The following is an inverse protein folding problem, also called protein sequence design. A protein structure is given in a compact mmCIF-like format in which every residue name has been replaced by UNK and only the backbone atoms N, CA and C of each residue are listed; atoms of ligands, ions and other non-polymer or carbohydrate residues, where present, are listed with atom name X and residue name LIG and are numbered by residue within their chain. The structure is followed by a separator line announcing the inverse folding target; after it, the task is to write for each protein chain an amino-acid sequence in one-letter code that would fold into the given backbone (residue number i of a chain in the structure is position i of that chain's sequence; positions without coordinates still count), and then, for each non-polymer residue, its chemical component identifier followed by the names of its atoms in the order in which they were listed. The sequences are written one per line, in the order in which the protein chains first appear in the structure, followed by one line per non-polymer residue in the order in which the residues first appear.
data_IF_903671290369
#
_entry.id   IF_903671290369
#
_cell.length_a   1.000
_cell.length_b   1.000
_cell.length_c   1.000
_cell.angle_alpha   90.00
_cell.angle_beta   90.00
_cell.angle_gamma   90.00
#
_symmetry.space_group_name_H-M   'P 1'
#
loop_
_entity.id
_entity.type
_entity.pdbx_description
1 polymer ?
#
# COMPACT_ATOMS: atom_id res chain seq x y z
N UNK A 1 -6.76 15.55 -12.28
CA UNK A 1 -7.06 14.44 -11.29
C UNK A 1 -6.75 14.56 -10.16
N UNK A 2 -7.34 14.30 -9.25
CA UNK A 2 -7.56 14.15 -7.66
C UNK A 2 -7.54 12.76 -6.87
N UNK A 3 -7.51 12.61 -5.80
CA UNK A 3 -7.19 11.16 -5.34
C UNK A 3 -8.26 11.30 -4.12
N UNK A 4 -9.07 10.34 -3.31
CA UNK A 4 -9.88 10.46 -2.24
C UNK A 4 -9.54 9.17 -1.80
N UNK A 5 -9.14 9.49 -0.24
CA UNK A 5 -8.52 7.67 0.60
C UNK A 5 -10.19 8.10 1.55
N UNK A 6 -10.45 6.74 1.38
CA UNK A 6 -11.36 6.14 2.08
C UNK A 6 -11.00 6.04 3.38
N UNK A 7 -10.76 6.11 4.91
CA UNK A 7 -10.33 6.00 5.83
C UNK A 7 -11.70 4.78 6.96
N UNK A 8 -12.64 4.23 6.20
CA UNK A 8 -13.34 3.38 6.80
C UNK A 8 -13.74 4.16 8.22
N UNK A 9 -15.48 3.86 7.71
CA UNK A 9 -16.47 4.98 9.13
C UNK A 9 -16.20 3.09 10.35
N UNK A 10 -16.38 3.92 11.20
CA UNK A 10 -15.92 3.49 12.69
C UNK A 10 -16.75 2.43 12.51
N UNK A 11 -15.66 0.96 12.69
CA UNK A 11 -15.71 -0.10 12.19
C UNK A 11 -16.41 -0.62 13.67
N UNK A 12 -17.57 -0.51 13.80
CA UNK A 12 -18.05 -1.04 15.18
C UNK A 12 -17.87 -2.64 15.33
N UNK A 13 -16.86 -3.16 14.71
CA UNK A 13 -16.60 -4.83 15.31
C UNK A 13 -15.57 -5.17 15.31
N UNK A 14 -14.47 -3.73 15.62
CA UNK A 14 -13.38 -4.68 15.86
C UNK A 14 -12.64 -3.12 17.01
N UNK A 15 -13.41 -2.25 17.01
CA UNK A 15 -13.17 -1.22 18.02
C UNK A 15 -12.27 -0.07 17.75
N UNK A 16 -11.35 -0.43 16.91
CA UNK A 16 -9.87 0.53 16.46
C UNK A 16 -10.00 0.94 14.77
N UNK A 17 -9.71 2.18 14.86
CA UNK A 17 -9.79 3.16 13.22
C UNK A 17 -8.89 1.83 12.60
N UNK A 18 -9.20 1.46 11.33
CA UNK A 18 -8.54 0.83 10.24
C UNK A 18 -7.20 1.68 10.06
N UNK A 19 -7.61 2.60 9.67
CA UNK A 19 -6.83 3.36 9.02
C UNK A 19 -5.64 4.11 9.89
N UNK A 20 -5.28 3.79 11.44
CA UNK A 20 -4.28 3.85 12.19
C UNK A 20 -3.45 2.42 12.79
N UNK A 21 -4.00 1.34 11.82
CA UNK A 21 -3.50 -0.01 11.73
C UNK A 21 -1.83 0.36 11.10
N UNK A 22 -0.75 0.15 11.90
CA UNK A 22 0.56 -0.26 11.46
C UNK A 22 0.84 -1.56 10.88
N UNK A 23 1.87 -1.34 9.92
CA UNK A 23 2.41 -2.58 9.15
C UNK A 23 3.61 -1.97 9.03
N UNK A 24 4.71 -2.30 9.77
CA UNK A 24 6.13 -2.07 9.60
C UNK A 24 6.26 -0.59 10.43
N UNK A 25 5.33 -0.40 10.84
CA UNK A 25 5.47 0.92 11.70
C UNK A 25 4.82 1.86 10.77
N UNK A 26 4.47 1.94 10.39
CA UNK A 26 3.94 2.68 9.14
C UNK A 26 2.32 2.42 9.16
N UNK A 27 1.71 3.36 9.73
CA UNK A 27 0.10 3.09 9.27
C UNK A 27 -0.29 3.09 7.91
N UNK A 28 -1.69 2.40 7.83
CA UNK A 28 -2.26 2.09 6.29
C UNK A 28 -2.82 3.49 5.91
N UNK A 29 -2.87 4.39 6.45
CA UNK A 29 -3.78 5.50 5.87
C UNK A 29 -2.09 6.06 5.24
N UNK A 30 -0.73 6.39 5.93
CA UNK A 30 0.59 6.90 5.44
C UNK A 30 1.09 5.72 4.19
N UNK A 31 0.69 4.70 4.48
CA UNK A 31 1.05 3.67 3.30
C UNK A 31 0.37 4.20 2.04
N UNK A 32 -1.38 4.16 2.01
CA UNK A 32 -1.95 4.58 0.75
C UNK A 32 -1.75 6.14 0.49
N UNK A 33 -1.23 7.25 1.43
CA UNK A 33 -0.55 8.13 1.12
C UNK A 33 0.69 8.18 -0.01
N UNK A 34 1.35 7.26 0.53
CA UNK A 34 2.90 6.97 -0.03
C UNK A 34 2.77 6.61 -1.35
N UNK A 35 1.81 5.60 -1.36
CA UNK A 35 1.54 5.25 -3.12
C UNK A 35 0.57 5.86 -3.79
N UNK A 36 0.07 6.77 -3.79
CA UNK A 36 -0.72 7.92 -4.29
C UNK A 36 0.49 9.50 -4.60
N UNK A 37 0.97 9.57 -3.66
CA UNK A 37 1.70 10.64 -3.57
C UNK A 37 2.75 11.19 -5.20
N UNK A 38 3.05 9.64 -6.04
CA UNK A 38 4.27 9.88 -6.95
C UNK A 38 2.99 10.13 -8.32
N UNK A 39 1.79 9.73 -8.07
CA UNK A 39 0.67 9.62 -9.28
C UNK A 39 0.06 11.28 -9.31
N UNK A 40 -0.28 11.62 -8.09
CA UNK A 40 -1.21 13.51 -7.65
C UNK A 40 -0.73 13.58 -6.69
N UNK A 41 -0.84 15.24 -6.76
CA UNK A 41 -0.09 16.06 -5.64
C UNK A 41 -1.70 16.33 -4.86
N UNK A 42 -2.56 16.18 -5.66
CA UNK A 42 -4.28 16.51 -5.04
C UNK A 42 -4.92 14.88 -4.13
N UNK A 43 -4.40 14.66 -2.82
CA UNK A 43 -4.72 14.22 -2.21
C UNK A 43 -5.96 14.67 -1.01
N UNK A 44 -7.43 13.87 -0.64
CA UNK A 44 -7.97 14.31 0.19
C UNK A 44 -7.67 12.96 1.00
N UNK A 45 -8.69 13.03 2.47
CA UNK A 45 -9.24 12.38 2.98
C UNK A 45 -10.58 12.28 3.13
N UNK A 46 -11.43 11.53 2.77
CA UNK A 46 -12.81 11.34 3.05
C UNK A 46 -12.90 10.46 4.89
N UNK A 47 -13.96 11.57 5.20
CA UNK A 47 -14.24 11.77 6.44
C UNK A 47 -15.89 11.35 7.26
N UNK A 48 -16.59 11.43 7.97
CA UNK A 48 -17.91 11.61 8.22
C UNK A 48 -17.78 12.52 8.65
N UNK A 49 -18.93 12.70 8.20
CA UNK A 49 -20.06 14.54 8.37
C UNK A 49 -19.69 14.81 10.02
N UNK A 50 -19.55 14.34 10.83
CA UNK A 50 -19.65 14.38 11.91
C UNK A 50 -17.90 14.59 12.94
N UNK A 51 -17.02 14.16 12.19
CA UNK A 51 -15.55 13.83 12.16
C UNK A 51 -14.97 15.26 12.63
N UNK A 52 -14.22 15.38 13.63
CA UNK A 52 -13.09 16.26 14.65
C UNK A 52 -12.26 15.83 14.56
N UNK A 53 -11.71 15.11 14.00
CA UNK A 53 -9.92 14.53 14.26
C UNK A 53 -8.99 15.22 13.54
N UNK A 54 -8.07 15.17 13.53
CA UNK A 54 -7.25 15.89 12.94
C UNK A 54 -6.29 14.58 11.98
N UNK A 55 -6.11 15.33 10.30
CA UNK A 55 -5.54 14.03 9.78
C UNK A 55 -3.98 15.12 8.57
N UNK A 56 -3.51 14.65 8.24
CA UNK A 56 -2.05 14.86 8.34
C UNK A 56 -2.28 15.37 6.32
N UNK A 57 -3.55 14.81 5.92
CA UNK A 57 -4.36 15.95 4.42
C UNK A 57 -5.69 16.44 4.65
N UNK A 58 -5.70 17.62 3.48
CA UNK A 58 -7.05 18.03 3.61
C UNK A 58 -7.97 16.94 3.23
N UNK A 59 -9.40 17.41 4.07
CA UNK A 59 -10.51 15.82 4.17
C UNK A 59 -11.77 16.88 3.28
N UNK A 60 -12.11 15.81 3.32
CA UNK A 60 -13.45 15.98 2.40
C UNK A 60 -14.42 15.55 3.50
N UNK A 61 -15.52 16.08 3.99
CA UNK A 61 -16.61 15.58 4.80
C UNK A 61 -17.57 15.16 3.87
N UNK A 62 -18.50 13.86 3.97
CA UNK A 62 -19.58 13.77 3.69
C UNK A 62 -20.48 14.29 4.22
N UNK A 63 -21.64 14.47 3.25
CA UNK A 63 -22.51 15.60 2.89
C UNK A 63 -23.54 15.06 3.82
N UNK A 64 -23.79 13.59 4.33
CA UNK A 64 -25.02 13.38 5.17
C UNK A 64 -24.35 12.45 6.10
N UNK A 65 -25.07 12.16 7.24
CA UNK A 65 -24.42 10.83 8.01
C UNK A 65 -24.90 9.47 7.43
N UNK A 66 -23.69 8.73 7.90
CA UNK A 66 -23.27 7.34 7.26
C UNK A 66 -23.66 7.14 6.17
N UNK A 67 -23.06 7.69 5.25
CA UNK A 67 -23.32 7.24 3.54
C UNK A 67 -22.95 5.97 2.51
N UNK A 68 -22.16 5.69 3.59
CA UNK A 68 -21.37 4.41 2.87
C UNK A 68 -20.23 5.27 1.99
N UNK A 69 -19.00 4.05 1.55
CA UNK A 69 -18.61 4.69 0.77
C UNK A 69 -19.29 5.36 -0.44
N UNK A 70 -20.01 5.66 -1.19
CA UNK A 70 -20.36 6.32 -2.13
C UNK A 70 -20.64 7.54 -1.73
N UNK A 71 -20.92 7.76 -0.65
CA UNK A 71 -21.23 9.14 0.03
C UNK A 71 -19.76 9.47 0.04
N UNK A 72 -18.57 9.30 0.37
CA UNK A 72 -17.36 10.46 -0.19
C UNK A 72 -16.97 10.51 -1.19
N UNK A 73 -17.73 9.71 -2.56
CA UNK A 73 -17.54 10.30 -3.42
C UNK A 73 -18.34 11.18 -4.16
N UNK A 74 -19.32 11.18 -3.59
CA UNK A 74 -20.19 11.98 -3.55
C UNK A 74 -20.06 13.38 -3.38
N UNK A 75 -18.95 13.30 -2.03
CA UNK A 75 -18.88 14.54 -1.72
C UNK A 75 -17.93 15.03 -2.35
N UNK A 76 -16.59 14.62 -2.84
CA UNK A 76 -15.61 14.64 -3.74
C UNK A 76 -15.97 15.47 -5.06
N UNK A 77 -17.36 14.90 -5.79
CA UNK A 77 -17.51 15.46 -6.98
C UNK A 77 -18.36 16.75 -6.36
N UNK A 78 -19.20 16.65 -5.56
CA UNK A 78 -19.56 18.21 -4.64
C UNK A 78 -18.63 18.72 -4.70
N UNK A 79 -17.00 18.58 -3.90
CA UNK A 79 -16.33 19.59 -4.12
C UNK A 79 -15.41 19.79 -5.33
N UNK A 80 -15.07 18.99 -6.21
CA UNK A 80 -14.64 19.64 -7.59
C UNK A 80 -15.32 18.38 -8.32
N UNK A 81 -16.72 18.75 -9.08
CA UNK A 81 -17.45 18.35 -10.27
C UNK A 81 -16.71 18.03 -11.55
N UNK A 82 -15.96 19.01 -12.00
CA UNK A 82 -14.95 19.15 -12.87
C UNK A 82 -13.71 17.98 -13.04
N UNK A 83 -13.19 17.17 -11.92
CA UNK A 83 -11.86 16.65 -11.78
C UNK A 83 -12.61 15.23 -11.78
N UNK A 84 -11.45 14.51 -12.38
CA UNK A 84 -11.44 12.57 -12.42
C UNK A 84 -10.90 12.43 -10.79
N UNK A 85 -11.73 11.52 -10.07
CA UNK A 85 -11.45 11.12 -8.71
C UNK A 85 -10.52 9.75 -8.84
N UNK A 86 -9.50 9.36 -8.25
CA UNK A 86 -9.33 7.71 -7.76
C UNK A 86 -9.27 8.14 -6.45
N UNK A 87 -10.62 6.99 -6.64
CA UNK A 87 -11.33 6.41 -5.14
C UNK A 87 -10.51 5.05 -4.39
N UNK A 88 -9.97 5.56 -3.29
CA UNK A 88 -8.87 4.22 -2.80
C UNK A 88 -9.44 3.95 -1.20
N UNK A 89 -9.67 2.96 -1.00
CA UNK A 89 -10.10 2.35 0.50
C UNK A 89 -8.42 1.98 1.30
N UNK A 90 -7.67 2.59 1.93
CA UNK A 90 -6.97 2.49 2.99
C UNK A 90 -6.39 1.11 3.19
N UNK A 91 -7.12 0.31 3.45
CA UNK A 91 -7.24 -1.55 3.42
C UNK A 91 -6.34 -2.20 2.57
N UNK A 92 -5.86 -1.80 1.67
CA UNK A 92 -5.04 -2.75 0.46
C UNK A 92 -4.20 -3.08 0.53
N UNK A 93 -3.21 -3.90 1.54
CA UNK A 93 -1.61 -3.29 1.87
C UNK A 93 -0.83 -3.64 1.25
N UNK A 94 -1.56 -4.55 -0.08
CA UNK A 94 -0.08 -5.21 -1.00
C UNK A 94 -0.35 -4.64 -2.49
N UNK A 95 -1.51 -3.27 -2.36
CA UNK A 95 -1.12 -2.31 -3.62
C UNK A 95 -0.09 -1.51 -3.80
N UNK A 96 0.56 -2.41 -5.07
CA UNK A 96 1.72 -1.70 -5.25
C UNK A 96 1.67 0.02 -6.07
N UNK A 97 2.21 0.76 -6.14
CA UNK A 97 2.64 2.43 -7.07
C UNK A 97 2.37 1.70 -8.21
N UNK A 98 3.50 0.67 -9.08
CA UNK A 98 2.70 0.32 -10.53
C UNK A 98 1.46 -0.20 -10.78
N UNK A 99 0.87 -1.17 -9.67
CA UNK A 99 -0.70 -1.21 -9.94
C UNK A 99 -1.69 0.01 -10.04
N UNK A 100 -1.16 0.82 -8.97
CA UNK A 100 -1.91 2.42 -9.57
C UNK A 100 -1.83 2.82 -10.70
N UNK A 101 -0.54 3.31 -11.34
CA UNK A 101 -0.05 3.51 -12.20
C UNK A 101 -0.92 3.05 -13.57
N UNK A 102 -1.54 1.64 -13.73
CA UNK A 102 -2.53 1.12 -15.00
C UNK A 102 -3.30 1.83 -14.83
N UNK A 103 -4.16 2.13 -13.57
CA UNK A 103 -5.61 3.34 -14.08
C UNK A 103 -5.42 4.46 -14.34
N UNK A 104 -3.88 4.95 -14.32
CA UNK A 104 -4.18 6.14 -14.59
C UNK A 104 -3.74 6.53 -16.03
N UNK A 105 -2.88 5.22 -16.57
CA UNK A 105 -3.03 5.04 -17.98
C UNK A 105 -4.01 4.94 -19.29
N UNK A 106 -4.91 4.13 -18.29
CA UNK A 106 -6.20 3.53 -18.81
C UNK A 106 -7.07 4.19 -18.98
N UNK A 107 -7.90 5.14 -19.58
CA UNK A 107 -9.47 5.75 -19.42
C UNK A 107 -10.42 5.32 -19.65
N UNK A 108 -11.57 5.25 -19.12
CA UNK A 108 -12.41 4.85 -19.20
C UNK A 108 -13.31 5.87 -19.07
N UNK A 109 -14.75 5.55 -19.55
CA UNK A 109 -15.55 7.18 -19.87
C UNK A 109 -16.35 7.44 -18.81
N UNK A 110 -16.89 6.57 -18.28
CA UNK A 110 -17.22 6.91 -16.46
C UNK A 110 -16.61 6.29 -15.67
N UNK A 111 -15.45 5.10 -15.54
CA UNK A 111 -14.96 4.56 -14.75
C UNK A 111 -13.70 3.59 -15.35
N UNK A 112 -12.87 3.90 -14.72
CA UNK A 112 -11.54 2.59 -14.61
C UNK A 112 -11.43 2.03 -13.36
N UNK A 113 -11.47 0.84 -13.30
CA UNK A 113 -11.13 -0.24 -12.01
C UNK A 113 -10.71 -1.78 -12.62
N UNK A 114 -10.09 -2.16 -11.14
CA UNK A 114 -9.74 -3.41 -11.60
C UNK A 114 -10.78 -4.32 -11.57
N UNK A 115 -10.67 -5.38 -11.86
CA UNK A 115 -11.42 -6.87 -11.65
C UNK A 115 -10.54 -7.32 -10.22
N UNK A 116 -11.84 -7.64 -9.03
CA UNK A 116 -11.77 -8.35 -8.04
C UNK A 116 -10.86 -9.88 -8.36
N UNK A 117 -10.15 -10.27 -8.02
CA UNK A 117 -9.61 -11.38 -7.69
C UNK A 117 -9.92 -13.02 -7.69
N UNK A 118 -11.62 -12.55 -6.65
CA UNK A 118 -11.54 -13.48 -5.84
C UNK A 118 -13.35 -14.04 -6.19
N UNK A 119 -13.49 -13.11 -7.11
CA UNK A 119 -15.39 -13.23 -7.67
C UNK A 119 -15.27 -12.72 -9.00
N UNK A 120 -14.37 -12.26 -9.78
CA UNK A 120 -14.57 -11.31 -11.31
C UNK A 120 -15.44 -10.38 -11.71
N UNK A 121 -15.92 -9.32 -10.08
CA UNK A 121 -16.31 -7.94 -9.93
C UNK A 121 -15.28 -6.85 -9.99
N UNK A 122 -15.86 -5.73 -10.87
CA UNK A 122 -15.58 -4.62 -11.24
C UNK A 122 -15.01 -4.24 -9.19
N UNK A 123 -13.80 -3.52 -8.58
CA UNK A 123 -13.24 -3.43 -7.12
C UNK A 123 -14.01 -2.02 -7.23
N UNK A 124 -14.85 -1.67 -6.59
CA UNK A 124 -15.13 0.25 -6.48
C UNK A 124 -14.67 1.26 -5.78
N UNK A 125 -13.58 0.56 -4.73
CA UNK A 125 -12.71 1.10 -4.00
C UNK A 125 -11.41 1.39 -4.11
N UNK A 126 -11.30 0.77 -5.50
CA UNK A 126 -9.67 1.14 -6.02
C UNK A 126 -10.10 1.25 -7.58
N UNK A 127 -10.63 3.07 -7.69
CA UNK A 127 -10.94 2.93 -8.91
C UNK A 127 -11.12 4.28 -9.30
N UNK A 128 -10.61 4.92 -10.87
CA UNK A 128 -11.08 6.19 -10.91
C UNK A 128 -12.04 6.69 -11.88
N UNK A 129 -12.62 7.30 -10.75
CA UNK A 129 -14.03 7.41 -11.60
C UNK A 129 -14.16 9.17 -12.20
N UNK A 130 -14.82 9.13 -13.48
CA UNK A 130 -14.57 10.29 -14.65
C UNK A 130 -15.94 11.16 -14.01
N UNK A 131 -15.77 12.61 -14.08
CA UNK A 131 -16.90 13.39 -13.71
C UNK A 131 -18.29 13.09 -14.33
N UNK A 132 -18.25 12.27 -15.60
CA UNK A 132 -19.76 11.82 -15.94
C UNK A 132 -20.33 10.51 -14.94
N UNK A 133 -19.43 9.90 -14.07
CA UNK A 133 -20.33 9.07 -13.12
C UNK A 133 -21.02 9.92 -12.54
N UNK A 134 -20.94 11.47 -11.85
CA UNK A 134 -21.33 12.18 -10.93
C UNK A 134 -22.98 11.84 -11.34
N UNK A 135 -23.84 12.03 -12.45
CA UNK A 135 -24.80 11.68 -12.69
C UNK A 135 -26.13 10.52 -12.21
N UNK A 136 -24.89 10.07 -12.11
CA UNK A 136 -25.85 8.05 -12.11
C UNK A 136 -24.93 8.26 -10.88
N UNK A 137 -24.02 8.59 -10.18
CA UNK A 137 -24.10 8.71 -8.62
C UNK A 137 -25.15 9.12 -7.63
N UNK A 138 -25.66 10.58 -8.07
CA UNK A 138 -26.63 11.41 -7.42
C UNK A 138 -28.29 10.95 -7.77
N UNK A 139 -27.88 9.84 -8.47
CA UNK A 139 -29.42 9.19 -8.97
C UNK A 139 -29.63 8.12 -7.54
N UNK A 140 -28.68 7.43 -7.88
CA UNK A 140 -28.72 5.99 -7.06
C UNK A 140 -28.61 6.41 -5.60
N UNK A 141 -28.30 7.61 -5.37
CA UNK A 141 -28.31 8.21 -4.05
C UNK A 141 -29.59 8.31 -3.56
N UNK A 142 -29.70 9.21 -4.44
CA UNK A 142 -31.46 9.80 -4.47
C UNK A 142 -32.58 8.73 -4.35
N UNK A 143 -32.24 7.24 -5.16
CA UNK A 143 -33.41 6.14 -4.95
C UNK A 143 -32.81 5.47 -3.84
N UNK A 144 -31.99 6.19 -2.41
CA UNK A 144 -31.38 5.31 -1.12
C UNK A 144 -30.86 3.99 -1.61
N UNK A 145 -30.21 3.90 -2.73
CA UNK A 145 -29.39 2.58 -2.94
C UNK A 145 -27.92 3.17 -2.60
N UNK A 146 -27.34 2.37 -2.04
CA UNK A 146 -25.93 2.52 -1.66
C UNK A 146 -24.60 1.82 -1.22
N UNK A 147 -24.99 0.58 -2.45
CA UNK A 147 -23.84 -0.04 -3.16
C UNK A 147 -23.02 -0.11 -3.94
N UNK A 148 -21.65 0.44 -3.92
CA UNK A 148 -21.14 0.41 -4.59
C UNK A 148 -20.52 -1.01 -5.63
N UNK A 149 -21.07 -1.22 -5.81
CA UNK A 149 -20.51 -2.55 -6.53
C UNK A 149 -21.72 -2.55 -7.31
N UNK A 150 -22.86 -2.21 -6.93
CA UNK A 150 -24.30 -2.20 -8.07
C UNK A 150 -24.04 -0.69 -8.68
N UNK A 151 -23.38 0.07 -7.89
CA UNK A 151 -23.02 1.26 -9.00
C UNK A 151 -21.68 1.28 -10.06
N UNK A 152 -21.05 0.83 -9.63
CA UNK A 152 -20.14 0.49 -10.91
C UNK A 152 -20.12 -0.41 -11.80
N UNK A 153 -21.32 -1.20 -11.79
CA UNK A 153 -21.94 -1.79 -12.07
C UNK A 153 -22.70 -1.56 -13.76
N UNK A 154 -23.44 -0.24 -13.15
CA UNK A 154 -23.78 1.02 -14.19
C UNK A 154 -23.45 1.53 -14.84
N UNK A 155 -21.94 1.62 -15.06
CA UNK A 155 -21.20 2.19 -15.54
C UNK A 155 -20.80 2.18 -16.68
N UNK A 156 -20.39 3.05 -17.83
CA UNK A 156 -19.33 2.84 -18.89
C UNK A 156 -18.01 2.72 -18.38
N UNK A 157 -17.34 1.80 -18.12
CA UNK A 157 -16.37 1.25 -17.61
C UNK A 157 -15.20 0.43 -18.19
N UNK A 158 -14.06 0.71 -17.69
CA UNK A 158 -12.64 -0.06 -17.83
C UNK A 158 -12.26 -1.23 -17.03
N UNK A 159 -12.48 -2.07 -17.96
CA UNK A 159 -11.66 -3.23 -16.31
C UNK A 159 -10.12 -3.99 -16.74
N UNK A 160 -9.61 -3.61 -15.60
CA UNK A 160 -8.14 -4.12 -16.05
C UNK A 160 -8.29 -5.45 -14.52
N UNK A 161 -6.85 -6.31 -15.45
CA UNK A 161 -6.70 -7.44 -14.18
C UNK A 161 -4.93 -6.96 -13.84
N UNK A 162 -4.87 -7.16 -12.81
CA UNK A 162 -3.92 -7.01 -11.90
C UNK A 162 -3.02 -8.57 -12.13
N UNK A 163 -1.32 -8.22 -12.30
CA UNK A 163 -0.53 -9.39 -12.46
C UNK A 163 -1.13 -10.24 -11.31
N UNK A 164 -0.41 -9.48 -10.06
CA UNK A 164 -0.47 -10.29 -8.26
C UNK A 164 -2.01 -9.86 -8.04
N UNK A 165 -2.85 -11.28 -8.03
CA UNK A 165 -3.92 -11.34 -7.39
C UNK A 165 -4.39 -10.32 -5.97
N UNK A 166 -3.48 -10.70 -5.28
CA UNK A 166 -3.65 -10.52 -3.99
C UNK A 166 -3.24 -9.12 -3.49
N UNK A 167 -3.01 -8.19 -4.38
CA UNK A 167 -2.48 -6.58 -4.44
C UNK A 167 -4.13 -5.69 -4.00
N UNK A 168 -5.57 -6.67 -4.39
CA UNK A 168 -6.62 -5.96 -4.13
C UNK A 168 -7.44 -7.12 -2.96
N UNK A 169 -6.61 -7.72 -1.50
CA UNK A 169 -7.19 -8.16 -0.92
C UNK A 169 -7.26 -7.33 0.13
N UNK A 170 -8.20 -7.23 0.92
CA UNK A 170 -8.22 -5.74 2.06
C UNK A 170 -8.25 -6.93 3.38
N UNK A 171 -8.07 -5.89 4.40
CA UNK A 171 -7.79 -6.55 6.09
C UNK A 171 -9.17 -7.05 6.37
N UNK A 172 -9.84 -7.15 5.45
CA UNK A 172 -11.29 -7.71 6.43
C UNK A 172 -10.92 -9.11 6.27
N UNK A 173 -9.76 -9.80 6.27
CA UNK A 173 -9.58 -11.28 5.76
C UNK A 173 -8.89 -11.33 6.79
N UNK A 174 -9.13 -12.81 7.95
CA UNK A 174 -8.45 -13.14 9.24
C UNK A 174 -7.19 -13.51 9.04
N UNK A 175 -6.73 -14.18 7.85
CA UNK A 175 -5.67 -14.95 7.19
C UNK A 175 -4.73 -13.64 6.84
N UNK A 176 -5.56 -12.60 6.34
CA UNK A 176 -3.95 -11.40 5.99
C UNK A 176 -3.69 -10.67 6.99
N UNK A 177 -4.68 -10.39 8.20
CA UNK A 177 -4.52 -9.95 9.44
C UNK A 177 -3.47 -10.37 10.05
N UNK A 178 -3.59 -12.04 10.28
CA UNK A 178 -2.56 -12.51 10.87
C UNK A 178 -1.11 -12.13 9.95
N UNK A 179 -1.28 -12.98 9.02
CA UNK A 179 0.43 -12.40 8.17
C UNK A 179 0.67 -10.70 8.26
N UNK A 180 -0.07 -9.98 8.35
CA UNK A 180 0.59 -8.66 8.48
C UNK A 180 0.95 -8.36 10.50
N UNK A 181 0.12 -9.13 11.15
CA UNK A 181 0.26 -8.78 12.51
C UNK A 181 1.83 -9.90 12.96
N UNK A 182 2.29 -10.78 12.11
CA UNK A 182 3.37 -11.56 12.05
C UNK A 182 4.53 -10.99 11.88
N UNK A 183 3.82 -10.22 10.76
CA UNK A 183 4.91 -9.25 10.26
C UNK A 183 5.26 -7.61 10.85
N UNK A 184 4.48 -7.60 11.74
CA UNK A 184 4.57 -6.19 12.79
C UNK A 184 5.68 -6.92 13.68
N UNK A 185 5.21 -8.51 14.38
CA UNK A 185 5.86 -9.00 15.51
C UNK A 185 7.67 -9.21 14.93
N UNK A 186 8.11 -8.92 13.61
CA UNK A 186 8.92 -9.38 13.56
C UNK A 186 9.70 -8.18 12.54
N UNK A 187 9.12 -7.04 12.55
CA UNK A 187 9.30 -6.17 11.31
C UNK A 187 9.80 -4.43 11.79
N UNK A 188 9.50 -4.28 13.20
CA UNK A 188 8.91 -2.95 13.12
C UNK A 188 9.49 -2.00 14.39
N UNK A 189 10.56 -2.73 15.03
CA UNK A 189 11.56 -1.75 15.50
C UNK A 189 12.69 -1.45 14.59
N UNK A 190 12.76 -0.24 14.59
CA UNK A 190 14.83 0.51 14.00
C UNK A 190 15.27 -0.58 14.92
N UNK A 191 16.30 -1.23 14.11
CA UNK A 191 17.43 -2.23 14.35
C UNK A 191 18.71 -1.68 13.42
N UNK A 192 19.51 -1.18 14.68
CA UNK A 192 20.83 -0.74 14.32
C UNK A 192 21.87 -1.82 14.04
N UNK A 193 22.40 -2.40 12.89
CA UNK A 193 23.15 -3.88 12.52
C UNK A 193 24.09 -3.03 11.71
N UNK A 194 25.30 -3.83 12.33
CA UNK A 194 26.63 -3.41 11.54
C UNK A 194 26.84 -4.79 10.73
N UNK A 195 27.02 -4.07 9.42
CA UNK A 195 27.39 -5.00 8.08
C UNK A 195 28.73 -4.97 7.76
N UNK A 196 29.46 -6.32 7.45
CA UNK A 196 30.39 -6.47 6.97
C UNK A 196 30.50 -7.42 5.68
N UNK A 197 31.58 -6.42 4.42
CA UNK A 197 31.30 -6.77 3.10
C UNK A 197 32.47 -7.36 2.65
N UNK A 198 32.29 -8.63 2.12
CA UNK A 198 33.71 -9.14 1.95
C UNK A 198 34.09 -9.14 0.09
N UNK A 199 35.52 -9.59 -0.24
CA UNK A 199 35.68 -9.19 -1.82
C UNK A 199 35.22 -8.63 -2.65
N UNK A 200 34.33 -8.99 -3.61
CA UNK A 200 33.90 -7.82 -4.37
C UNK A 200 32.78 -7.19 -4.15
N UNK A 201 32.00 -7.11 -2.85
CA UNK A 201 30.70 -6.73 -2.64
C UNK A 201 31.39 -5.56 -1.31
N UNK A 202 32.52 -5.77 -0.97
CA UNK A 202 33.23 -4.66 -0.47
C UNK A 202 34.18 -3.64 -1.33
N UNK A 203 34.33 -3.90 -2.64
CA UNK A 203 34.92 -3.02 -3.31
C UNK A 203 33.37 -2.24 -4.03
N UNK A 204 32.18 -2.79 -4.46
CA UNK A 204 31.54 -2.08 -4.95
C UNK A 204 30.51 -0.85 -3.91
N UNK A 205 30.56 -1.58 -2.21
CA UNK A 205 30.19 -0.68 -1.33
C UNK A 205 31.33 0.42 -1.01
N UNK A 206 32.85 0.27 -1.22
CA UNK A 206 33.64 1.68 -1.16
C UNK A 206 34.05 1.48 0.49
N UNK A 207 33.52 -0.03 1.23
CA UNK A 207 33.50 0.31 2.41
C UNK A 207 33.27 -1.52 2.58
N UNK A 208 34.45 -1.72 4.03
CA UNK A 208 34.37 -3.69 4.47
C UNK A 208 33.16 -3.64 5.66
N UNK A 209 33.30 -2.12 6.06
CA UNK A 209 32.31 -2.41 7.25
C UNK A 209 31.34 -0.90 7.46
N UNK A 210 29.73 -1.05 7.74
CA UNK A 210 29.10 -0.18 7.61
C UNK A 210 27.88 -0.40 9.11
N UNK A 211 27.59 0.49 9.74
CA UNK A 211 26.43 0.67 10.76
C UNK A 211 25.09 1.18 9.95
N UNK A 212 24.28 0.21 9.86
CA UNK A 212 22.99 0.81 9.04
C UNK A 212 21.81 0.38 10.19
N UNK A 213 20.77 1.34 10.14
CA UNK A 213 19.87 1.48 10.99
C UNK A 213 18.57 1.19 10.07
N UNK A 214 17.92 -0.21 10.05
CA UNK A 214 17.10 -0.80 9.19
C UNK A 214 15.85 -1.37 9.44
N UNK A 215 14.43 -1.22 9.30
CA UNK A 215 13.46 -2.12 10.05
C UNK A 215 13.34 -3.38 8.94
N UNK A 216 14.62 -3.59 8.34
CA UNK A 216 14.26 -5.27 7.60
C UNK A 216 14.09 -6.57 8.74
N UNK A 217 13.01 -7.12 8.68
CA UNK A 217 12.81 -8.41 9.59
C UNK A 217 13.93 -9.36 9.04
N UNK A 218 14.08 -10.02 8.53
CA UNK A 218 15.02 -10.65 7.64
C UNK A 218 16.13 -10.29 6.92
N UNK A 219 17.16 -11.51 7.12
CA UNK A 219 18.61 -11.90 6.04
C UNK A 219 18.51 -11.12 4.58
N UNK A 220 17.28 -11.44 4.37
CA UNK A 220 16.55 -11.24 2.64
C UNK A 220 16.24 -9.73 2.59
N UNK A 221 15.62 -9.62 3.71
CA UNK A 221 14.87 -8.00 3.71
C UNK A 221 16.10 -7.08 3.40
N UNK A 222 17.10 -7.27 4.63
CA UNK A 222 18.38 -6.62 4.69
C UNK A 222 19.23 -6.64 3.67
N UNK A 223 19.75 -7.68 2.86
CA UNK A 223 20.21 -7.82 1.93
C UNK A 223 19.81 -6.64 0.54
N UNK A 224 18.37 -7.01 0.20
CA UNK A 224 18.18 -6.25 -0.79
C UNK A 224 17.88 -4.33 -0.82
N UNK A 225 17.60 -4.10 1.06
CA UNK A 225 18.32 -2.74 1.45
C UNK A 225 19.31 -2.89 1.12
N UNK A 226 20.64 -3.29 1.22
CA UNK A 226 21.97 -3.24 0.98
C UNK A 226 22.13 -2.85 -0.67
N UNK A 227 22.04 -4.11 -1.29
CA UNK A 227 22.04 -3.83 -2.72
C UNK A 227 21.45 -2.95 -3.56
N UNK A 228 20.24 -2.32 -3.10
CA UNK A 228 19.81 -1.55 -3.88
C UNK A 228 20.52 -0.30 -3.40
N UNK A 229 21.09 0.01 -1.96
CA UNK A 229 21.93 1.14 -2.13
C UNK A 229 23.57 1.25 -2.35
N UNK A 230 24.11 0.37 -2.48
CA UNK A 230 25.14 -0.02 -3.24
C UNK A 230 25.42 -0.21 -4.21
N UNK A 231 24.05 -0.66 -4.99
CA UNK A 231 23.98 -1.40 -6.50
C UNK A 231 25.02 -2.49 -6.58
N UNK A 232 24.99 -3.14 -5.78
CA UNK A 232 25.55 -4.82 -5.43
C UNK A 232 24.77 -5.20 -6.79
N UNK A 233 25.80 -5.34 -7.93
CA UNK A 233 25.88 -6.54 -9.16
C UNK A 233 25.63 -7.82 -9.01
N UNK A 234 25.71 -8.59 -7.56
CA UNK A 234 25.10 -10.32 -7.37
C UNK A 234 23.65 -10.13 -6.77
N UNK A 235 23.02 -10.93 -7.61
CA UNK A 235 21.95 -11.39 -6.82
C UNK A 235 22.02 -12.38 -5.70
N UNK A 236 21.05 -12.83 -4.84
CA UNK A 236 20.86 -13.42 -3.49
C UNK A 236 21.11 -14.87 -3.63
N UNK A 237 20.99 -15.63 -4.86
CA UNK A 237 21.40 -17.00 -4.94
C UNK A 237 22.94 -16.98 -4.80
N UNK A 238 23.74 -16.14 -5.53
CA UNK A 238 25.27 -16.10 -5.34
C UNK A 238 25.82 -15.50 -3.77
N UNK A 239 24.68 -15.33 -2.85
CA UNK A 239 25.64 -14.53 -1.70
C UNK A 239 25.51 -15.31 -0.33
N UNK A 240 26.71 -15.89 0.11
CA UNK A 240 26.06 -16.61 1.44
C UNK A 240 26.11 -15.46 2.91
N UNK A 241 25.11 -15.81 3.60
CA UNK A 241 25.45 -15.05 4.96
C UNK A 241 25.45 -15.38 5.99
N UNK A 242 26.18 -14.56 7.10
CA UNK A 242 26.32 -14.91 8.78
C UNK A 242 25.64 -13.73 9.48
N UNK A 243 25.23 -14.25 10.39
CA UNK A 243 24.53 -13.50 11.95
C UNK A 243 25.64 -13.75 12.95
N UNK A 244 26.71 -12.80 13.39
CA UNK A 244 26.75 -13.28 14.66
C UNK A 244 28.24 -14.27 13.90
N UNK A 245 29.14 -14.07 13.22
CA UNK A 245 29.31 -15.35 12.45
C UNK A 245 29.03 -16.74 12.20
N UNK A 246 28.06 -17.23 12.23
CA UNK A 246 27.39 -18.23 12.08
C UNK A 246 26.74 -18.15 10.83
N UNK A 247 26.42 -19.04 9.54
CA UNK A 247 25.93 -19.33 8.76
C UNK A 247 24.18 -19.27 8.78
N UNK A 248 24.03 -18.70 8.23
CA UNK A 248 22.11 -18.55 8.59
C UNK A 248 21.29 -18.22 7.23
N UNK A 249 20.18 -18.39 7.46
CA UNK A 249 19.02 -18.82 6.49
C UNK A 249 18.82 -17.54 6.05
N UNK A 250 18.52 -17.22 4.94
CA UNK A 250 17.74 -16.24 4.42
C UNK A 250 16.27 -15.14 5.39
N UNK A 251 15.80 -16.56 5.61
CA UNK A 251 14.58 -15.95 6.34
C UNK A 251 14.81 -15.94 7.93
N UNK A 252 16.20 -16.13 8.36
CA UNK A 252 16.73 -15.61 9.95
C UNK A 252 16.10 -14.25 10.21
N UNK A 253 15.19 -14.05 11.31
CA UNK A 253 14.87 -12.83 11.68
C UNK A 253 16.37 -12.15 12.33
N UNK A 254 16.46 -10.57 11.96
CA UNK A 254 16.90 -9.88 12.11
C UNK A 254 17.16 -9.32 13.99
N UNK A 255 17.82 -9.29 14.52
CA UNK A 255 18.02 -8.56 16.58
C UNK A 255 18.65 -7.11 15.79
N UNK A 256 18.57 -6.19 17.21
CA UNK A 256 19.03 -5.55 17.22
C UNK A 256 20.68 -5.85 17.52
N UNK A 257 21.68 -4.95 17.27
CA UNK A 257 23.11 -5.31 17.36
C UNK A 257 23.87 -6.14 17.00
N UNK A 258 22.54 -6.95 15.60
CA UNK A 258 23.64 -8.00 15.19
C UNK A 258 24.39 -7.97 14.19
N UNK A 259 25.25 -8.49 14.04
CA UNK A 259 26.87 -8.33 12.94
C UNK A 259 26.30 -9.05 11.45
N UNK A 260 26.11 -8.60 10.34
CA UNK A 260 25.63 -9.50 9.35
C UNK A 260 26.69 -9.39 8.46
N UNK A 261 27.10 -10.31 7.90
CA UNK A 261 28.32 -10.91 7.09
C UNK A 261 27.86 -10.99 5.85
N UNK A 262 27.95 -10.54 4.66
CA UNK A 262 27.52 -10.93 3.65
C UNK A 262 28.71 -11.10 2.29
N UNK A 263 29.05 -12.42 2.12
CA UNK A 263 29.81 -12.87 1.55
C UNK A 263 29.67 -13.73 -0.05
N UNK A 264 30.44 -13.05 -1.28
CA UNK A 264 30.00 -13.49 -2.62
C UNK A 264 30.80 -15.26 -2.42
N UNK A 265 30.59 -15.81 -3.34
CA UNK A 265 31.15 -17.11 -3.84
C UNK A 265 32.96 -16.89 -3.81
N UNK A 266 33.08 -17.20 -3.22
CA UNK A 266 35.26 -17.90 -3.41
C UNK A 266 35.25 -17.68 -4.66
N UNK A 267 36.00 -17.13 -5.63
CA UNK A 267 36.54 -17.12 -6.59
C UNK A 267 37.58 -18.49 -6.20
N UNK A 268 37.08 -19.22 -6.09
CA UNK A 268 38.30 -20.91 -6.36
C UNK A 268 38.93 -21.16 -7.50
N UNK A 269 40.49 -20.61 -7.46
CA UNK A 269 41.63 -20.98 -8.70
C UNK A 269 40.70 -22.23 -9.34
#
# INVERSE_FOLDING_TARGET
MKALILTGGKSSRMGTDKSQLEIGGVTLLERTIGLIKPLTENIYISVAHDDAEQYPLPTIKDLEPSPGPLGGLQAAFAHDPDSAWLLIACDLPKLSPEDLSQLFENKGKDVTCFLNPLDDHPEPLCAIYAPSASTTLNKIISENRRCARRFIRSLDRVELRLPEPQALLNLNRPELLTELQLLNQHGSKKKTITIEYFAKLSQEAKTIREDLTTTAATLAGLWEEVRLRHHFSLDLPHIKAAVDNEFSDWETPLKNYDTIAFMPPFAGG
#
